data_IF_839836366632
#
_entry.id   IF_839836366632
#
_cell.length_a   1.000
_cell.length_b   1.000
_cell.length_c   1.000
_cell.angle_alpha   90.00
_cell.angle_beta   90.00
_cell.angle_gamma   90.00
#
_symmetry.space_group_name_H-M   'P 1'
#
loop_
_entity.id
_entity.type
_entity.pdbx_description
1 polymer ?
#
# COMPACT_ATOMS: atom_id res chain seq x y z
N UNK A 1 -25.90 -36.10 -60.12
CA UNK A 1 -25.40 -35.19 -61.99
C UNK A 1 -26.07 -33.72 -61.76
N UNK A 2 -25.43 -32.79 -62.54
CA UNK A 2 -24.34 -33.00 -63.35
C UNK A 2 -23.43 -31.78 -63.32
N UNK A 3 -22.03 -32.27 -63.47
CA UNK A 3 -20.96 -31.30 -63.90
C UNK A 3 -21.56 -30.20 -64.81
N UNK A 4 -20.74 -29.36 -64.68
CA UNK A 4 -20.47 -28.03 -66.20
C UNK A 4 -19.09 -27.21 -65.86
N UNK A 5 -18.51 -28.36 -67.28
CA UNK A 5 -16.52 -27.92 -67.29
C UNK A 5 -17.21 -26.90 -69.20
N UNK A 6 -16.22 -26.16 -69.42
CA UNK A 6 -16.17 -25.39 -70.32
C UNK A 6 -15.70 -25.59 -71.89
N UNK A 7 -15.13 -25.63 -73.06
CA UNK A 7 -14.97 -24.88 -73.49
C UNK A 7 -15.20 -23.18 -74.03
N UNK A 8 -14.03 -22.44 -74.76
CA UNK A 8 -13.01 -22.69 -75.39
C UNK A 8 -12.17 -21.15 -75.77
N UNK A 9 -10.96 -20.51 -75.90
CA UNK A 9 -9.71 -20.41 -76.80
C UNK A 9 -10.15 -18.70 -77.22
N UNK A 10 -8.89 -18.30 -77.11
CA UNK A 10 -8.03 -16.80 -77.70
C UNK A 10 -7.72 -17.40 -78.75
N UNK A 11 -7.69 -16.42 -80.01
CA UNK A 11 -6.46 -15.13 -80.04
C UNK A 11 -6.88 -13.72 -80.70
N UNK A 12 -5.90 -12.82 -80.08
CA UNK A 12 -5.50 -11.84 -80.79
C UNK A 12 -4.21 -11.28 -80.93
N UNK A 13 -4.19 -10.71 -81.95
CA UNK A 13 -2.50 -11.10 -82.08
C UNK A 13 -1.99 -9.87 -82.85
N UNK A 14 -0.89 -9.49 -82.78
CA UNK A 14 0.23 -8.34 -82.97
C UNK A 14 -0.32 -6.74 -83.60
N UNK A 15 0.72 -6.16 -83.98
CA UNK A 15 0.87 -4.67 -84.30
C UNK A 15 1.01 -4.36 -86.19
N UNK A 16 0.79 -3.58 -86.27
CA UNK A 16 1.74 -2.89 -87.23
C UNK A 16 2.53 -1.36 -86.77
N UNK A 17 3.56 -1.25 -87.37
CA UNK A 17 4.31 0.25 -87.13
C UNK A 17 5.17 0.44 -88.55
N UNK A 18 4.68 2.22 -89.02
CA UNK A 18 5.44 2.87 -89.56
C UNK A 18 5.52 4.22 -89.50
N UNK A 19 6.24 4.92 -89.30
CA UNK A 19 6.43 6.47 -90.01
C UNK A 19 8.57 6.67 -89.49
N UNK A 20 9.02 6.59 -90.68
CA UNK A 20 10.55 6.73 -90.69
C UNK A 20 10.80 7.63 -91.46
N UNK A 21 11.36 8.94 -91.75
CA UNK A 21 12.19 9.42 -92.73
C UNK A 21 12.41 10.75 -92.17
N UNK A 22 14.04 11.27 -91.60
CA UNK A 22 14.74 12.55 -91.57
C UNK A 22 14.96 13.79 -92.40
N UNK A 23 15.12 14.91 -92.18
CA UNK A 23 16.95 15.19 -91.82
C UNK A 23 17.30 15.97 -90.84
N UNK A 24 18.36 15.79 -89.43
CA UNK A 24 18.89 16.73 -89.05
C UNK A 24 19.23 18.57 -89.40
N UNK A 25 19.42 18.98 -88.39
CA UNK A 25 20.19 20.50 -88.72
C UNK A 25 20.56 20.28 -86.76
N UNK A 26 22.23 20.82 -87.58
CA UNK A 26 22.74 21.24 -86.22
C UNK A 26 22.30 20.94 -84.92
N UNK A 27 23.28 20.44 -83.47
CA UNK A 27 23.20 20.87 -82.05
C UNK A 27 24.32 22.04 -81.86
N UNK A 28 24.25 22.72 -80.79
CA UNK A 28 24.92 23.48 -80.35
C UNK A 28 25.61 22.67 -78.56
N UNK A 29 26.28 22.26 -78.66
CA UNK A 29 26.90 21.57 -77.39
C UNK A 29 26.05 22.42 -75.79
N UNK A 30 25.06 21.54 -74.62
CA UNK A 30 25.69 22.24 -73.69
C UNK A 30 25.69 21.21 -73.08
N UNK A 31 26.45 21.04 -72.04
CA UNK A 31 27.22 20.19 -71.13
C UNK A 31 25.87 20.35 -69.93
N UNK A 32 25.44 18.92 -69.63
CA UNK A 32 24.53 19.19 -68.17
C UNK A 32 25.33 19.75 -66.81
N UNK A 33 25.33 20.42 -66.44
CA UNK A 33 26.42 21.23 -65.23
C UNK A 33 25.75 20.44 -64.12
N UNK A 34 26.25 19.12 -63.98
CA UNK A 34 25.19 18.87 -62.27
C UNK A 34 24.96 20.11 -61.42
N UNK A 35 23.44 20.21 -61.14
CA UNK A 35 23.29 21.81 -60.24
C UNK A 35 23.38 21.34 -59.49
N UNK A 36 24.82 21.42 -58.23
CA UNK A 36 25.16 21.51 -56.78
C UNK A 36 24.23 22.29 -56.29
N UNK A 37 22.74 21.50 -55.55
CA UNK A 37 22.27 22.62 -54.70
C UNK A 37 23.06 22.73 -54.02
N UNK A 38 23.52 24.15 -53.48
CA UNK A 38 24.49 25.44 -52.64
C UNK A 38 24.26 24.16 -51.09
N UNK A 39 25.27 23.94 -50.72
CA UNK A 39 25.81 23.16 -49.77
C UNK A 39 24.51 23.94 -48.11
N UNK A 40 24.75 25.05 -48.66
CA UNK A 40 24.14 25.99 -47.32
C UNK A 40 22.56 25.66 -47.77
N UNK A 41 21.83 25.35 -48.64
CA UNK A 41 20.63 25.13 -48.62
C UNK A 41 20.02 23.86 -48.05
N UNK A 42 20.98 23.18 -48.57
CA UNK A 42 21.03 21.00 -47.43
C UNK A 42 21.03 21.14 -46.44
N UNK A 43 22.07 21.94 -45.83
CA UNK A 43 22.31 22.44 -44.53
C UNK A 43 20.79 23.26 -43.90
N UNK A 44 20.19 23.79 -44.13
CA UNK A 44 19.10 24.69 -44.29
C UNK A 44 18.18 24.20 -44.35
N UNK A 45 17.67 22.79 -44.92
CA UNK A 45 16.57 22.39 -44.95
C UNK A 45 17.00 20.98 -43.95
N UNK A 46 18.38 20.31 -43.54
CA UNK A 46 18.76 19.74 -42.20
C UNK A 46 18.50 20.30 -40.98
N UNK A 47 18.79 21.60 -40.87
CA UNK A 47 18.25 22.48 -39.39
C UNK A 47 16.80 22.55 -39.88
N UNK A 48 15.97 23.34 -40.67
CA UNK A 48 14.38 22.92 -40.66
C UNK A 48 13.99 21.51 -40.03
N UNK A 49 14.66 20.45 -40.52
CA UNK A 49 14.48 18.95 -39.88
C UNK A 49 14.47 19.12 -38.38
N UNK A 50 15.78 19.33 -38.58
CA UNK A 50 16.18 19.05 -36.98
C UNK A 50 15.22 20.03 -36.02
N UNK A 51 15.16 21.11 -36.23
CA UNK A 51 13.74 22.13 -35.44
C UNK A 51 12.42 21.54 -35.95
N UNK A 52 11.90 20.85 -36.50
CA UNK A 52 10.78 20.25 -36.64
C UNK A 52 11.18 19.06 -35.58
N UNK A 53 11.86 18.27 -35.86
CA UNK A 53 11.84 16.52 -34.81
C UNK A 53 11.94 17.75 -33.24
N UNK A 54 12.92 18.51 -32.75
CA UNK A 54 12.80 19.23 -31.34
C UNK A 54 11.22 19.60 -31.29
N UNK A 55 10.64 20.23 -32.10
CA UNK A 55 9.37 20.98 -31.90
C UNK A 55 8.20 19.93 -31.46
N UNK A 56 8.59 18.58 -32.46
CA UNK A 56 7.23 17.38 -32.33
C UNK A 56 8.11 16.91 -30.83
N UNK A 57 9.19 16.62 -30.23
CA UNK A 57 9.62 16.07 -28.99
C UNK A 57 9.30 17.29 -27.82
N UNK A 58 9.20 18.38 -28.12
CA UNK A 58 8.43 19.40 -26.83
C UNK A 58 7.52 19.43 -27.13
N UNK A 59 6.51 18.96 -28.10
CA UNK A 59 4.81 19.14 -27.74
C UNK A 59 4.79 17.28 -27.05
N UNK A 60 5.28 16.74 -27.53
CA UNK A 60 5.17 15.39 -26.69
C UNK A 60 5.80 15.29 -25.19
N UNK A 61 6.94 16.11 -24.90
CA UNK A 61 7.50 16.62 -23.45
C UNK A 61 6.08 16.80 -23.10
N UNK A 62 5.40 17.90 -23.50
CA UNK A 62 4.59 18.98 -23.05
C UNK A 62 3.15 18.35 -22.78
N UNK A 63 2.67 17.18 -23.71
CA UNK A 63 2.06 16.16 -23.61
C UNK A 63 2.03 15.34 -22.72
N UNK A 64 2.90 14.98 -22.41
CA UNK A 64 3.27 13.45 -21.53
C UNK A 64 3.14 14.07 -20.10
N UNK A 65 3.53 15.54 -19.69
CA UNK A 65 3.66 16.14 -18.54
C UNK A 65 1.89 16.44 -17.93
N UNK A 66 1.03 16.47 -19.19
CA UNK A 66 -0.20 16.45 -19.35
C UNK A 66 -1.11 15.78 -18.54
N UNK A 67 -0.85 14.57 -19.33
CA UNK A 67 -1.54 13.15 -19.51
C UNK A 67 -1.34 13.01 -18.10
N UNK A 68 -0.15 13.00 -17.12
CA UNK A 68 0.35 12.48 -15.75
C UNK A 68 -0.59 13.29 -14.79
N UNK A 69 -0.94 14.60 -15.01
CA UNK A 69 -2.03 15.59 -14.46
C UNK A 69 -3.20 15.61 -14.39
N UNK A 70 -3.86 15.10 -15.73
CA UNK A 70 -5.40 14.92 -15.67
C UNK A 70 -5.42 13.27 -15.22
N UNK A 71 -4.55 12.58 -15.39
CA UNK A 71 -4.60 11.00 -14.74
C UNK A 71 -4.59 10.88 -12.95
N UNK A 72 -3.41 11.81 -12.59
CA UNK A 72 -3.82 12.02 -11.19
C UNK A 72 -4.52 12.41 -10.54
N UNK A 73 -5.27 13.59 -11.27
CA UNK A 73 -6.89 14.09 -10.35
C UNK A 73 -7.61 13.20 -10.71
N UNK A 74 -7.96 12.58 -11.44
CA UNK A 74 -9.11 11.31 -11.55
C UNK A 74 -8.45 10.58 -10.37
N UNK A 75 -7.15 10.01 -10.79
CA UNK A 75 -6.72 9.27 -9.34
C UNK A 75 -7.02 9.71 -8.05
N UNK A 76 -7.18 10.83 -7.28
CA UNK A 76 -7.52 11.62 -6.25
C UNK A 76 -8.68 11.83 -6.22
N UNK A 77 -9.63 12.30 -6.88
CA UNK A 77 -11.00 12.15 -6.95
C UNK A 77 -11.07 10.71 -6.65
N UNK A 78 -11.00 9.47 -7.62
CA UNK A 78 -11.26 7.96 -7.04
C UNK A 78 -11.16 8.00 -5.79
N UNK A 79 -9.34 8.15 -5.12
CA UNK A 79 -9.51 7.53 -3.90
C UNK A 79 -10.22 8.20 -2.98
N UNK A 80 -10.21 9.81 -3.36
CA UNK A 80 -11.00 10.75 -2.11
C UNK A 80 -12.91 10.14 -2.05
N UNK A 81 -13.56 9.54 -3.00
CA UNK A 81 -14.85 8.90 -2.84
C UNK A 81 -14.58 7.57 -2.67
N UNK A 82 -13.74 6.76 -2.60
CA UNK A 82 -13.23 5.71 -1.66
C UNK A 82 -13.48 6.08 -0.24
N UNK A 83 -12.71 7.03 0.55
CA UNK A 83 -12.37 7.33 1.67
C UNK A 83 -13.81 7.87 2.21
N UNK A 84 -14.63 8.66 0.83
CA UNK A 84 -16.18 8.95 1.58
C UNK A 84 -16.88 7.76 1.28
N UNK A 85 -16.94 6.88 1.17
CA UNK A 85 -17.78 5.91 1.19
C UNK A 85 -17.39 4.71 2.13
N UNK A 86 -15.92 4.86 2.72
CA UNK A 86 -15.51 4.47 3.64
C UNK A 86 -16.06 5.13 5.18
N UNK A 87 -16.03 6.39 5.00
CA UNK A 87 -16.65 7.16 5.95
C UNK A 87 -17.91 7.51 6.71
N UNK A 88 -18.67 6.82 5.24
CA UNK A 88 -20.34 6.80 5.67
C UNK A 88 -20.42 5.06 6.24
N UNK A 89 -19.88 3.85 6.23
CA UNK A 89 -19.38 2.80 6.37
C UNK A 89 -19.34 3.35 8.18
N UNK A 90 -18.15 4.21 8.48
CA UNK A 90 -18.28 4.30 9.95
C UNK A 90 -19.07 5.04 10.59
N UNK A 91 -20.00 5.66 9.83
CA UNK A 91 -21.11 6.40 10.50
C UNK A 91 -22.01 5.34 10.51
N UNK A 92 -22.45 4.80 9.48
CA UNK A 92 -23.45 3.33 9.80
C UNK A 92 -23.22 2.67 11.26
N UNK A 93 -21.65 2.52 11.08
CA UNK A 93 -20.66 1.45 12.12
C UNK A 93 -20.80 2.27 13.96
N UNK A 94 -21.44 3.65 13.90
CA UNK A 94 -21.45 4.42 14.66
C UNK A 94 -20.04 4.75 15.11
N UNK A 95 -18.65 4.76 14.00
CA UNK A 95 -17.56 4.83 14.75
C UNK A 95 -17.27 6.33 14.43
N UNK A 96 -17.71 7.56 15.34
CA UNK A 96 -17.89 9.04 14.49
C UNK A 96 -16.75 9.88 14.93
N UNK A 97 -15.27 9.29 15.55
CA UNK A 97 -14.06 9.87 15.64
C UNK A 97 -13.49 9.49 14.62
N UNK A 98 -13.43 8.20 13.60
CA UNK A 98 -12.42 7.32 12.59
C UNK A 98 -13.62 8.18 11.86
N UNK A 99 -14.77 8.78 11.13
CA UNK A 99 -15.15 9.15 10.25
C UNK A 99 -14.78 10.54 10.40
N UNK A 100 -14.97 11.21 11.69
CA UNK A 100 -14.32 12.49 11.49
C UNK A 100 -13.29 12.94 10.88
N UNK A 101 -12.16 12.19 11.29
CA UNK A 101 -10.63 12.10 10.69
C UNK A 101 -10.86 11.58 9.48
N UNK A 102 -11.61 11.15 9.00
CA UNK A 102 -12.02 10.24 7.45
C UNK A 102 -12.20 11.93 6.44
N UNK A 103 -13.22 12.65 6.84
CA UNK A 103 -14.01 13.66 6.31
C UNK A 103 -13.37 14.73 6.68
N UNK A 104 -12.61 15.26 7.41
CA UNK A 104 -11.96 16.06 8.11
C UNK A 104 -10.35 16.07 6.68
N UNK A 105 -9.74 14.79 6.62
CA UNK A 105 -8.87 14.57 5.59
C UNK A 105 -9.88 15.24 4.23
N UNK A 106 -10.78 14.45 3.68
CA UNK A 106 -10.76 14.96 2.55
C UNK A 106 -11.11 16.13 2.06
N UNK A 107 -12.25 17.02 3.36
CA UNK A 107 -12.07 18.59 3.13
C UNK A 107 -11.14 19.39 2.70
N UNK A 108 -10.27 18.79 3.71
CA UNK A 108 -8.35 19.17 3.58
C UNK A 108 -7.80 19.12 2.15
N UNK A 109 -8.12 17.89 1.60
CA UNK A 109 -7.54 17.70 0.54
C UNK A 109 -8.11 18.43 -0.92
N UNK A 110 -9.73 18.59 -0.77
CA UNK A 110 -10.85 19.36 -1.80
C UNK A 110 -12.01 19.65 -0.68
N UNK A 111 -11.61 20.99 -0.78
CA UNK A 111 -12.67 21.49 0.36
C UNK A 111 -14.20 22.18 -0.36
N UNK A 112 -14.32 21.61 -1.54
CA UNK A 112 -15.44 21.47 -2.17
C UNK A 112 -15.97 20.45 -2.38
N UNK A 113 -15.66 19.20 -1.81
CA UNK A 113 -15.85 17.63 -2.08
C UNK A 113 -17.49 17.93 -1.27
N UNK A 114 -18.56 17.01 -2.42
CA UNK A 114 -19.60 17.34 -2.44
C UNK A 114 -20.19 16.32 -1.20
N UNK A 115 -21.12 16.80 0.07
CA UNK A 115 -21.36 16.54 1.07
C UNK A 115 -20.05 16.44 2.21
N UNK A 116 -19.52 16.36 1.94
CA UNK A 116 -18.16 15.78 3.27
C UNK A 116 -18.10 17.11 4.09
N UNK A 117 -18.73 18.28 3.63
CA UNK A 117 -18.59 19.61 5.37
C UNK A 117 -20.11 19.57 5.71
N UNK A 118 -21.28 19.31 5.18
CA UNK A 118 -22.35 18.74 5.84
C UNK A 118 -22.32 17.70 6.40
N UNK A 119 -21.65 16.55 6.29
CA UNK A 119 -21.52 15.20 7.14
C UNK A 119 -20.50 15.71 7.83
N UNK A 120 -19.46 16.34 7.48
CA UNK A 120 -18.45 16.79 9.30
C UNK A 120 -19.41 17.68 9.88
N UNK A 121 -20.81 18.73 9.97
CA UNK A 121 -20.98 19.16 10.67
C UNK A 121 -22.20 18.46 11.33
N UNK A 122 -22.72 17.68 11.01
CA UNK A 122 -23.29 16.17 11.54
C UNK A 122 -22.48 15.44 12.54
N UNK A 123 -21.35 15.34 12.02
CA UNK A 123 -20.45 14.38 12.72
C UNK A 123 -20.11 15.51 13.97
N UNK A 124 -19.25 16.64 13.91
CA UNK A 124 -19.33 17.82 15.01
C UNK A 124 -20.28 17.91 15.79
N UNK A 125 -21.30 18.35 15.09
CA UNK A 125 -22.53 18.01 16.14
C UNK A 125 -22.99 16.49 17.07
N UNK A 126 -22.61 15.69 17.02
CA UNK A 126 -22.80 14.56 17.59
C UNK A 126 -21.02 14.65 18.50
N UNK A 127 -20.46 14.41 18.24
CA UNK A 127 -18.72 14.83 18.84
C UNK A 127 -18.60 15.93 19.61
N UNK A 128 -19.22 17.27 19.21
CA UNK A 128 -19.40 18.50 20.17
C UNK A 128 -20.79 18.73 21.04
N UNK A 129 -21.25 17.73 20.91
CA UNK A 129 -22.00 17.28 22.55
C UNK A 129 -20.72 17.16 23.04
N UNK A 130 -20.44 17.88 24.14
CA UNK A 130 -18.75 17.46 24.97
C UNK A 130 -19.07 16.16 25.15
N UNK A 131 -18.47 15.17 25.06
CA UNK A 131 -17.95 13.91 25.80
C UNK A 131 -17.85 13.59 26.95
N UNK A 132 -18.52 14.46 27.73
CA UNK A 132 -19.13 13.97 29.02
C UNK A 132 -20.50 13.60 28.71
N UNK A 133 -20.73 12.82 27.84
CA UNK A 133 -22.20 12.05 27.27
C UNK A 133 -21.27 11.17 27.58
N UNK A 134 -21.40 10.29 28.61
CA UNK A 134 -20.68 8.67 28.38
C UNK A 134 -22.23 7.93 27.54
N UNK A 135 -21.80 6.85 26.39
CA UNK A 135 -22.76 6.86 25.51
C UNK A 135 -23.89 6.41 26.42
N UNK A 136 -24.56 6.21 26.50
CA UNK A 136 -25.84 6.16 27.84
C UNK A 136 -26.23 4.52 28.48
N UNK A 137 -25.16 4.46 29.16
CA UNK A 137 -25.23 3.19 29.57
C UNK A 137 -26.77 3.56 30.47
N UNK A 138 -27.24 2.29 30.17
CA UNK A 138 -28.94 1.79 30.14
C UNK A 138 -29.70 2.66 31.96
N UNK A 139 -30.02 4.19 31.89
CA UNK A 139 -29.94 4.48 33.24
C UNK A 139 -30.71 3.98 34.05
N UNK A 140 -29.46 3.62 35.38
CA UNK A 140 -29.47 2.30 36.00
C UNK A 140 -30.61 2.35 36.98
N UNK A 141 -32.10 2.05 36.40
CA UNK A 141 -33.02 1.87 37.54
C UNK A 141 -32.59 1.71 39.05
N UNK A 142 -32.64 3.28 39.91
CA UNK A 142 -31.94 2.67 41.28
C UNK A 142 -32.03 1.84 41.74
N UNK A 143 -30.97 1.29 41.79
CA UNK A 143 -31.03 -0.06 43.07
C UNK A 143 -31.30 0.32 43.79
N UNK A 144 -32.27 -0.67 44.45
CA UNK A 144 -32.81 -0.11 45.76
C UNK A 144 -31.95 -1.34 46.51
N UNK A 145 -30.83 -1.75 46.42
CA UNK A 145 -30.67 -2.92 47.63
C UNK A 145 -29.49 -2.03 48.55
N UNK A 146 -29.37 -2.33 49.85
CA UNK A 146 -28.50 -1.61 51.25
C UNK A 146 -27.19 -1.33 50.74
N UNK A 147 -26.34 -0.68 51.38
CA UNK A 147 -24.83 -0.06 50.93
C UNK A 147 -24.19 -2.13 50.96
N UNK A 148 -24.55 -2.88 52.37
CA UNK A 148 -23.69 -3.79 52.62
C UNK A 148 -24.07 -4.92 51.27
N UNK A 149 -25.44 -5.21 50.89
CA UNK A 149 -25.59 -6.10 49.74
C UNK A 149 -24.98 -5.23 48.64
N UNK A 150 -24.62 -4.34 48.27
CA UNK A 150 -24.12 -3.91 46.95
C UNK A 150 -22.77 -4.22 47.33
N UNK A 151 -22.17 -4.32 48.30
CA UNK A 151 -20.89 -4.20 48.65
C UNK A 151 -20.72 -5.39 48.31
N UNK A 152 -21.73 -6.64 49.35
CA UNK A 152 -21.24 -8.23 49.09
C UNK A 152 -21.33 -8.62 47.46
N UNK A 153 -22.52 -8.18 46.99
CA UNK A 153 -22.70 -8.18 45.45
C UNK A 153 -21.42 -7.56 44.22
N UNK A 154 -21.16 -6.73 44.55
CA UNK A 154 -19.49 -5.97 44.59
C UNK A 154 -18.12 -7.27 45.05
N UNK A 155 -18.49 -7.58 45.74
CA UNK A 155 -17.09 -8.66 45.86
C UNK A 155 -17.85 -10.16 45.12
N UNK A 156 -18.31 -10.21 45.14
CA UNK A 156 -19.20 -11.60 44.42
C UNK A 156 -19.18 -11.52 42.56
N UNK A 157 -19.06 -10.48 42.43
CA UNK A 157 -18.52 -9.67 40.65
C UNK A 157 -16.80 -9.99 41.19
N UNK A 158 -16.24 -8.80 41.56
CA UNK A 158 -15.35 -9.12 41.56
C UNK A 158 -14.13 -10.65 41.71
N UNK A 159 -15.14 -11.30 42.61
CA UNK A 159 -14.53 -13.21 42.32
C UNK A 159 -14.70 -13.50 40.89
N UNK A 160 -15.81 -13.07 40.35
CA UNK A 160 -15.59 -13.74 38.82
C UNK A 160 -15.25 -12.75 37.62
N UNK A 161 -14.42 -11.90 38.09
CA UNK A 161 -13.89 -11.07 36.82
C UNK A 161 -14.39 -10.28 36.70
N UNK A 162 -15.80 -10.05 37.13
CA UNK A 162 -17.20 -8.93 36.48
C UNK A 162 -16.56 -7.07 37.11
N UNK A 163 -15.51 -6.50 36.14
CA UNK A 163 -15.08 -5.54 36.04
C UNK A 163 -16.13 -4.59 36.55
N UNK A 164 -16.92 -4.71 35.03
CA UNK A 164 -18.13 -3.50 35.08
C UNK A 164 -19.19 -3.98 35.95
N UNK A 165 -19.62 -4.84 36.28
CA UNK A 165 -20.56 -4.98 37.91
C UNK A 165 -19.88 -4.51 38.93
N UNK A 166 -18.52 -4.93 39.22
CA UNK A 166 -17.92 -4.21 40.19
C UNK A 166 -18.32 -2.95 40.33
N UNK A 167 -17.48 -2.11 39.24
CA UNK A 167 -17.54 -0.77 39.29
C UNK A 167 -19.08 -0.46 39.12
N UNK A 168 -19.69 -0.35 38.53
CA UNK A 168 -21.07 -0.32 38.90
C UNK A 168 -21.85 0.14 39.99
N UNK A 169 -22.08 -1.56 41.09
CA UNK A 169 -22.07 -1.25 42.14
C UNK A 169 -21.27 -0.77 43.47
N UNK A 170 -20.11 -0.37 42.87
CA UNK A 170 -19.08 0.34 44.09
C UNK A 170 -19.14 1.85 43.38
N UNK A 171 -20.03 2.10 42.81
CA UNK A 171 -20.71 3.86 42.41
C UNK A 171 -22.07 3.49 43.30
N UNK A 172 -22.93 3.03 42.95
CA UNK A 172 -24.21 2.97 43.68
C UNK A 172 -23.88 3.09 45.06
N UNK A 173 -22.91 2.03 45.57
CA UNK A 173 -22.34 2.02 46.96
C UNK A 173 -22.19 3.52 47.44
N UNK A 174 -21.28 4.04 47.19
CA UNK A 174 -20.52 5.25 46.99
C UNK A 174 -21.70 6.68 47.29
N UNK A 175 -22.63 6.62 46.17
CA UNK A 175 -23.95 7.56 45.96
C UNK A 175 -24.76 7.56 46.98
N UNK A 176 -24.84 5.90 47.86
CA UNK A 176 -25.74 6.06 48.91
C UNK A 176 -24.98 6.03 50.38
N UNK A 177 -24.14 5.53 50.85
CA UNK A 177 -23.10 5.85 51.69
C UNK A 177 -21.50 6.13 51.10
N UNK A 178 -21.04 7.14 51.17
CA UNK A 178 -19.61 7.12 50.67
C UNK A 178 -18.58 6.70 51.92
N UNK A 179 -19.24 6.59 53.27
CA UNK A 179 -18.20 5.70 54.32
C UNK A 179 -18.34 4.32 54.23
N UNK A 180 -19.22 3.69 53.75
CA UNK A 180 -19.18 2.19 53.83
C UNK A 180 -18.19 1.76 53.74
N UNK A 181 -17.74 1.16 54.58
CA UNK A 181 -16.55 0.25 54.12
C UNK A 181 -15.31 0.70 53.52
N UNK A 182 -15.27 1.96 53.15
CA UNK A 182 -14.66 2.84 51.80
C UNK A 182 -13.27 2.50 51.60
N UNK A 183 -12.52 2.17 52.46
CA UNK A 183 -10.77 1.51 52.09
C UNK A 183 -11.10 0.23 51.41
N UNK A 184 -11.93 -0.30 51.76
CA UNK A 184 -12.05 -2.31 51.11
C UNK A 184 -12.86 -1.71 49.60
N UNK A 185 -14.02 -0.85 49.60
CA UNK A 185 -14.88 -0.53 48.44
C UNK A 185 -13.49 0.67 47.52
N UNK A 186 -12.60 1.06 47.90
CA UNK A 186 -11.76 1.82 47.24
C UNK A 186 -10.68 0.76 46.24
N UNK A 187 -10.32 -0.34 47.03
CA UNK A 187 -9.10 -1.33 46.80
C UNK A 187 -10.49 -2.08 45.90
N UNK A 188 -11.36 -2.62 46.47
CA UNK A 188 -12.09 -3.39 44.57
C UNK A 188 -12.09 -2.10 43.61
N UNK A 189 -12.54 -1.10 43.90
CA UNK A 189 -12.72 0.00 42.71
C UNK A 189 -11.21 -0.67 41.90
N UNK A 190 -10.56 0.01 42.58
CA UNK A 190 -9.12 0.20 41.98
C UNK A 190 -8.64 -1.36 41.15
N UNK A 191 -8.73 -2.51 41.80
CA UNK A 191 -8.34 -3.88 41.09
C UNK A 191 -9.66 -3.75 39.86
N UNK A 192 -10.75 -3.21 40.24
CA UNK A 192 -12.10 -3.58 38.15
C UNK A 192 -11.34 -2.94 37.83
N UNK A 193 -10.76 -1.36 37.84
CA UNK A 193 -10.49 -0.48 36.80
C UNK A 193 -9.51 -0.91 36.07
N UNK A 194 -7.88 -1.21 37.06
CA UNK A 194 -7.20 -1.40 36.06
C UNK A 194 -7.53 -3.00 35.47
N UNK A 195 -8.20 -3.58 35.89
CA UNK A 195 -8.15 -4.81 34.82
C UNK A 195 -8.92 -4.71 33.61
N UNK A 196 -10.17 -3.68 33.95
CA UNK A 196 -11.00 -3.40 32.86
C UNK A 196 -10.21 -2.73 31.78
N UNK A 197 -9.43 -1.75 32.67
CA UNK A 197 -8.64 -1.12 31.35
C UNK A 197 -7.94 -2.12 30.30
N UNK A 198 -6.98 -2.56 31.19
CA UNK A 198 -6.17 -3.57 30.43
C UNK A 198 -6.68 -4.17 29.43
N UNK A 199 -8.32 -5.30 29.52
CA UNK A 199 -9.03 -5.84 29.09
C UNK A 199 -9.53 -5.07 27.71
N UNK A 200 -10.10 -3.62 27.77
CA UNK A 200 -10.34 -2.70 27.03
C UNK A 200 -9.13 -2.56 25.72
N UNK A 201 -7.71 -2.23 26.09
CA UNK A 201 -6.38 -1.93 25.12
C UNK A 201 -6.34 -3.33 24.64
N UNK A 202 -6.49 -4.19 25.38
CA UNK A 202 -6.15 -5.72 24.14
C UNK A 202 -6.96 -5.91 23.44
N UNK A 203 -8.85 -5.40 23.80
CA UNK A 203 -9.79 -5.86 22.41
C UNK A 203 -9.84 -4.37 21.62
N UNK A 204 -8.73 -3.38 21.64
CA UNK A 204 -8.49 -2.74 20.53
C UNK A 204 -9.29 -1.00 20.88
N UNK A 205 -9.54 -1.00 22.30
CA UNK A 205 -10.51 0.17 22.85
C UNK A 205 -9.19 0.85 23.56
N UNK A 206 -8.30 1.71 23.51
CA UNK A 206 -7.60 2.45 23.61
C UNK A 206 -7.87 3.48 24.69
N UNK A 207 -8.65 4.09 24.22
CA UNK A 207 -9.26 4.91 25.13
C UNK A 207 -10.30 5.16 26.43
N UNK A 208 -11.01 3.60 26.02
CA UNK A 208 -11.74 3.72 27.40
C UNK A 208 -10.78 2.99 27.91
N UNK A 209 -9.77 2.37 27.80
CA UNK A 209 -8.84 1.41 28.56
C UNK A 209 -8.27 2.65 29.34
N UNK A 210 -7.24 3.66 28.24
CA UNK A 210 -6.46 4.59 29.07
C UNK A 210 -6.97 5.23 30.09
N UNK A 211 -8.36 5.48 29.49
CA UNK A 211 -9.51 6.07 31.15
C UNK A 211 -9.61 5.80 31.64
N UNK A 212 -10.04 4.10 31.89
CA UNK A 212 -10.30 3.53 33.30
C UNK A 212 -8.86 3.02 33.97
N UNK A 213 -7.38 3.21 33.03
CA UNK A 213 -6.44 3.07 33.94
C UNK A 213 -6.18 4.38 34.63
N UNK A 214 -6.48 5.99 34.08
CA UNK A 214 -6.30 6.92 34.67
C UNK A 214 -7.48 7.05 35.92
N UNK A 215 -8.23 6.68 36.05
CA UNK A 215 -9.30 6.20 37.25
C UNK A 215 -8.31 5.26 38.20
N UNK A 216 -7.60 4.51 37.96
CA UNK A 216 -7.37 3.51 39.00
C UNK A 216 -6.30 4.24 39.43
N UNK A 217 -5.66 5.63 38.86
CA UNK A 217 -4.48 5.80 39.24
C UNK A 217 -4.45 7.08 40.28
N UNK A 218 -5.94 7.06 40.75
CA UNK A 218 -6.54 7.73 42.07
C UNK A 218 -6.77 7.00 43.49
N UNK A 219 -6.30 6.18 43.14
CA UNK A 219 -6.36 5.05 44.18
C UNK A 219 -5.03 4.73 44.46
N UNK A 220 -4.32 4.24 43.58
CA UNK A 220 -3.14 3.41 43.93
C UNK A 220 -2.40 3.59 42.66
N UNK A 221 -0.99 3.45 42.68
CA UNK A 221 -0.23 3.55 41.61
C UNK A 221 -0.13 2.54 41.07
N UNK A 222 -0.52 1.99 39.30
CA UNK A 222 -0.19 1.42 38.45
C UNK A 222 1.09 0.45 38.73
N UNK A 223 0.86 -0.84 38.26
CA UNK A 223 1.61 -2.03 38.40
C UNK A 223 1.85 -1.58 37.19
N UNK A 224 3.16 -2.65 36.96
CA UNK A 224 4.35 -2.74 35.98
C UNK A 224 3.55 -2.95 34.68
N UNK A 225 2.56 -4.56 34.67
CA UNK A 225 1.97 -4.50 33.39
C UNK A 225 1.16 -3.19 32.77
N UNK A 226 0.56 -2.75 33.92
CA UNK A 226 -0.93 -1.87 33.55
C UNK A 226 0.12 -0.59 32.74
N UNK A 227 1.35 -0.13 33.17
CA UNK A 227 1.72 0.68 33.16
C UNK A 227 2.49 0.06 31.65
N UNK A 228 3.12 -0.90 31.55
CA UNK A 228 3.40 -1.19 29.97
C UNK A 228 1.99 -1.16 28.73
N UNK A 229 0.96 -1.90 29.25
CA UNK A 229 -0.24 -1.21 28.51
C UNK A 229 -0.57 0.40 28.09
N UNK A 230 -0.49 0.74 29.50
CA UNK A 230 -1.01 2.07 28.91
C UNK A 230 -0.11 2.81 27.92
N UNK A 231 1.50 2.71 28.00
CA UNK A 231 2.56 3.23 27.14
C UNK A 231 2.09 2.76 25.80
N UNK A 232 1.94 1.40 25.47
CA UNK A 232 1.38 0.66 24.32
C UNK A 232 0.67 1.45 23.55
N UNK A 233 -0.56 1.76 24.00
CA UNK A 233 -2.08 2.18 23.65
C UNK A 233 -1.65 3.42 23.53
N UNK A 234 -0.95 4.57 23.84
CA UNK A 234 -0.26 5.79 24.16
C UNK A 234 0.51 5.50 22.46
N UNK A 235 1.41 5.20 22.21
CA UNK A 235 2.13 4.58 21.04
C UNK A 235 0.94 4.56 19.79
N UNK A 236 -0.01 3.61 20.43
CA UNK A 236 -1.06 2.64 18.97
C UNK A 236 -1.98 4.58 18.54
N UNK A 237 -1.97 5.32 19.49
CA UNK A 237 -3.45 6.16 19.27
C UNK A 237 -2.03 7.57 18.63
N UNK A 238 -0.72 7.87 18.94
CA UNK A 238 0.15 8.02 18.22
C UNK A 238 0.10 7.88 16.62
N UNK A 239 0.87 6.55 16.42
CA UNK A 239 0.97 5.85 15.09
C UNK A 239 -0.38 5.97 14.12
N UNK A 240 -1.80 5.84 15.06
CA UNK A 240 -2.88 5.79 14.29
C UNK A 240 -3.07 7.38 13.63
N UNK A 241 -2.71 8.16 14.25
CA UNK A 241 -3.02 9.53 14.35
C UNK A 241 -2.02 10.01 12.52
N UNK A 242 -1.35 8.90 12.22
CA UNK A 242 -1.00 9.33 10.63
C UNK A 242 -1.45 8.14 9.65
N UNK A 243 -2.49 7.39 9.93
CA UNK A 243 -2.81 6.39 9.49
C UNK A 243 -3.80 7.14 8.46
N UNK A 244 -3.51 6.74 7.09
CA UNK A 244 -4.64 7.71 6.16
C UNK A 244 -3.96 9.17 5.33
N UNK A 245 -2.80 9.57 6.38
CA UNK A 245 -2.04 10.84 6.48
C UNK A 245 -1.18 10.81 5.90
N UNK A 246 -0.36 10.13 6.31
CA UNK A 246 1.24 10.08 6.22
C UNK A 246 1.79 8.40 6.09
N UNK A 247 1.75 7.27 5.47
CA UNK A 247 1.74 6.30 5.31
C UNK A 247 3.05 5.66 5.58
N UNK A 248 4.47 6.46 4.96
CA UNK A 248 5.69 6.78 5.66
C UNK A 248 5.98 6.66 7.20
N UNK A 249 5.19 7.52 8.00
CA UNK A 249 5.04 8.09 8.96
C UNK A 249 4.24 6.74 9.98
N UNK A 250 3.58 6.36 9.50
CA UNK A 250 1.93 5.54 9.83
C UNK A 250 3.16 4.12 9.55
N UNK A 251 3.53 3.49 8.67
CA UNK A 251 4.91 2.48 8.67
C UNK A 251 5.93 2.72 9.60
N UNK A 252 6.26 3.44 9.65
CA UNK A 252 7.46 3.28 10.92
C UNK A 252 7.02 2.97 12.31
N UNK A 253 5.96 3.60 12.77
CA UNK A 253 5.46 3.69 13.93
C UNK A 253 5.15 2.22 14.44
N UNK A 254 3.76 1.61 13.14
CA UNK A 254 3.36 0.26 13.46
C UNK A 254 4.04 -0.54 13.58
N UNK A 255 5.16 -0.55 12.44
CA UNK A 255 6.20 -1.45 12.74
C UNK A 255 6.57 -1.87 14.07
N UNK A 256 7.30 -1.44 14.98
CA UNK A 256 7.35 -1.91 16.54
C UNK A 256 6.39 -2.43 17.41
N UNK A 257 5.31 -1.86 17.28
CA UNK A 257 3.90 -2.05 17.50
C UNK A 257 3.47 -3.41 17.18
N UNK A 258 3.96 -3.72 15.80
CA UNK A 258 3.34 -5.15 15.08
C UNK A 258 4.10 -6.19 15.75
N UNK A 259 5.73 -6.05 16.06
CA UNK A 259 6.53 -7.06 16.75
C UNK A 259 6.45 -6.85 17.91
N UNK A 260 5.61 -6.17 18.64
CA UNK A 260 5.49 -6.01 20.45
C UNK A 260 3.78 -6.95 20.51
N UNK A 261 3.32 -7.09 19.72
CA UNK A 261 1.85 -7.71 19.48
C UNK A 261 1.38 -6.64 20.47
N UNK A 262 1.41 -5.15 20.42
CA UNK A 262 0.50 -4.31 21.17
C UNK A 262 -1.13 -4.46 20.92
N UNK A 263 -1.50 -4.50 19.56
CA UNK A 263 -2.84 -4.96 19.37
C UNK A 263 -3.32 -6.10 18.37
N UNK A 264 -4.26 -6.31 18.19
CA UNK A 264 -4.98 -7.45 17.33
C UNK A 264 -4.52 -6.92 16.00
N UNK A 265 -5.03 -6.09 15.83
CA UNK A 265 -4.77 -5.04 14.64
C UNK A 265 -3.56 -4.38 14.17
N UNK A 266 -2.70 -4.40 15.14
CA UNK A 266 -1.31 -3.50 14.65
C UNK A 266 -0.53 -3.82 13.54
N UNK A 267 -0.48 -5.06 13.72
CA UNK A 267 0.27 -5.59 12.39
C UNK A 267 -0.49 -5.82 10.73
N UNK A 268 -2.00 -5.96 10.65
CA UNK A 268 -2.25 -5.41 9.75
C UNK A 268 -2.25 -3.83 9.38
N UNK A 269 -2.18 -2.75 10.36
CA UNK A 269 -2.26 -1.52 10.88
C UNK A 269 -0.71 -1.08 9.72
N UNK A 270 0.55 -1.68 10.26
CA UNK A 270 1.67 -2.20 9.78
C UNK A 270 1.63 -2.63 8.73
N UNK A 271 1.00 -3.50 7.87
CA UNK A 271 1.08 -4.10 6.76
C UNK A 271 0.69 -3.18 5.40
N UNK A 272 -0.68 -2.68 6.14
CA UNK A 272 -1.36 -1.83 5.03
C UNK A 272 -0.61 -0.06 4.97
N UNK A 273 0.11 0.05 6.04
CA UNK A 273 0.61 1.38 5.99
C UNK A 273 2.17 1.12 4.99
N UNK A 274 2.59 0.17 5.54
CA UNK A 274 4.04 -0.31 4.76
C UNK A 274 3.87 -0.41 3.08
N UNK A 275 2.83 -1.14 2.53
CA UNK A 275 2.21 -1.31 1.44
C UNK A 275 1.82 0.31 0.37
N UNK A 276 0.60 0.89 1.27
CA UNK A 276 0.31 2.30 1.04
C UNK A 276 1.84 3.02 0.42
N UNK A 277 3.11 3.10 1.42
CA UNK A 277 4.05 3.88 1.62
C UNK A 277 5.13 3.33 0.12
N UNK A 278 4.94 2.04 -0.07
CA UNK A 278 5.63 1.44 -1.10
C UNK A 278 5.25 2.09 -1.92
N UNK A 279 3.82 1.73 -2.05
CA UNK A 279 3.20 2.40 -3.71
C UNK A 279 3.57 3.96 -4.04
N UNK A 280 3.95 4.46 -2.88
CA UNK A 280 4.53 6.02 -2.96
C UNK A 280 5.80 6.48 -3.60
N UNK A 281 6.77 5.11 -2.81
CA UNK A 281 7.80 5.20 -3.42
C UNK A 281 8.07 4.24 -4.88
N UNK A 282 7.05 3.78 -5.40
CA UNK A 282 7.11 3.06 -6.67
C UNK A 282 6.76 4.66 -7.47
N UNK A 283 5.95 5.21 -7.17
CA UNK A 283 5.48 6.55 -8.17
C UNK A 283 6.69 7.69 -8.36
N UNK A 284 7.19 7.42 -7.05
CA UNK A 284 8.32 8.75 -7.04
C UNK A 284 10.07 7.84 -7.81
N UNK A 285 10.08 7.09 -8.12
CA UNK A 285 10.30 6.19 -8.93
C UNK A 285 12.18 5.77 -7.92
N UNK A 286 11.85 5.28 -6.94
CA UNK A 286 12.61 4.21 -5.95
C UNK A 286 11.92 2.97 -5.90
N UNK A 287 12.49 2.17 -6.42
CA UNK A 287 12.31 0.97 -6.49
C UNK A 287 12.48 0.20 -5.55
N UNK A 288 13.49 0.03 -4.99
CA UNK A 288 14.17 -0.27 -3.72
C UNK A 288 13.91 0.36 -2.75
N UNK A 289 13.53 1.30 -2.46
CA UNK A 289 12.57 1.77 -0.98
C UNK A 289 11.24 0.67 -1.27
N UNK A 290 10.94 0.60 -2.49
CA UNK A 290 9.42 0.30 -2.43
C UNK A 290 9.16 -1.14 -1.93
N UNK A 291 10.58 -2.03 -2.67
CA UNK A 291 10.51 -3.17 -2.49
C UNK A 291 10.77 -3.74 -1.29
N UNK A 292 11.61 -2.74 -0.70
CA UNK A 292 12.03 -2.80 0.83
C UNK A 292 10.52 -2.70 2.17
N UNK A 293 9.78 -1.40 1.74
CA UNK A 293 8.41 -1.86 1.85
C UNK A 293 7.17 -3.17 2.01
N UNK A 294 7.04 -3.21 0.62
CA UNK A 294 6.39 -4.67 0.27
C UNK A 294 7.03 -6.10 0.64
N UNK A 295 7.97 -6.10 0.96
CA UNK A 295 8.55 -7.14 1.90
C UNK A 295 8.22 -7.03 3.49
N UNK A 296 8.36 -5.97 3.85
CA UNK A 296 7.76 -5.54 5.37
C UNK A 296 6.35 -5.60 5.18
N UNK A 297 5.24 -5.23 4.65
CA UNK A 297 4.18 -5.53 4.63
C UNK A 297 3.63 -7.44 4.55
N UNK A 298 4.50 -7.92 3.52
CA UNK A 298 4.13 -9.05 3.40
C UNK A 298 4.34 -10.23 4.26
N UNK A 299 5.52 -9.24 5.13
CA UNK A 299 6.68 -10.44 6.40
C UNK A 299 5.82 -10.45 7.56
N UNK A 300 4.90 -9.22 7.70
CA UNK A 300 3.68 -8.85 8.47
C UNK A 300 2.43 -9.54 8.59
N UNK A 301 1.70 -9.81 7.45
CA UNK A 301 0.54 -9.96 6.99
C UNK A 301 0.89 -10.36 5.59
N UNK A 302 0.62 -11.66 5.44
CA UNK A 302 0.74 -12.33 3.84
C UNK A 302 -0.64 -12.35 3.38
N UNK A 303 -0.39 -11.48 2.31
CA UNK A 303 -1.29 -11.51 0.96
C UNK A 303 -0.93 -11.82 -0.17
N UNK A 304 -1.15 -12.95 -0.67
CA UNK A 304 -1.59 -13.37 -2.13
C UNK A 304 -1.34 -12.65 -3.23
N UNK A 305 -2.35 -11.73 -3.15
CA UNK A 305 -2.85 -11.00 -3.96
C UNK A 305 -1.76 -9.90 -4.58
N UNK A 306 -1.33 -9.64 -3.37
CA UNK A 306 0.37 -8.26 -3.21
C UNK A 306 1.41 -8.58 -4.06
N UNK A 307 1.63 -10.01 -4.24
CA UNK A 307 3.02 -11.12 -3.85
C UNK A 307 3.63 -10.47 -5.56
N UNK A 308 3.05 -10.46 -6.62
CA UNK A 308 3.15 -10.29 -7.87
C UNK A 308 3.82 -8.52 -7.93
N UNK A 309 3.37 -7.64 -7.06
CA UNK A 309 3.79 -6.19 -7.53
C UNK A 309 4.76 -5.82 -6.54
N UNK A 310 5.18 -6.83 -5.24
CA UNK A 310 6.02 -6.46 -4.45
C UNK A 310 7.50 -7.68 -5.89
N UNK A 311 7.41 -9.02 -6.10
CA UNK A 311 7.84 -9.25 -7.11
C UNK A 311 8.74 -8.49 -8.51
N UNK A 312 7.60 -7.64 -8.76
CA UNK A 312 8.17 -6.59 -9.67
C UNK A 312 8.81 -5.29 -9.23
N UNK A 313 8.72 -5.01 -8.19
CA UNK A 313 9.40 -3.76 -7.74
C UNK A 313 10.87 -4.77 -6.88
N UNK A 314 10.90 -5.98 -6.91
CA UNK A 314 12.18 -6.59 -6.51
C UNK A 314 12.73 -6.86 -7.94
N UNK A 315 12.50 -7.38 -9.20
CA UNK A 315 13.25 -6.99 -10.47
C UNK A 315 13.59 -5.40 -10.65
N UNK A 316 12.93 -4.92 -10.46
CA UNK A 316 12.95 -3.28 -10.73
C UNK A 316 14.18 -2.84 -10.00
N UNK A 317 14.63 -3.70 -8.74
CA UNK A 317 15.43 -2.91 -7.86
C UNK A 317 16.89 -3.19 -8.39
N UNK A 318 17.05 -4.50 -8.38
CA UNK A 318 18.06 -5.52 -8.97
C UNK A 318 18.56 -4.83 -10.03
N UNK A 319 17.49 -4.39 -11.26
CA UNK A 319 17.72 -3.88 -12.49
C UNK A 319 18.53 -2.47 -12.40
N UNK A 320 17.68 -1.52 -10.98
CA UNK A 320 18.31 0.11 -10.78
C UNK A 320 19.68 -0.04 -10.29
N UNK A 321 19.78 -0.97 -9.65
CA UNK A 321 21.06 -1.21 -8.66
C UNK A 321 22.66 -1.95 -9.45
N UNK A 322 22.38 -2.48 -10.97
CA UNK A 322 23.06 -3.23 -11.43
C UNK A 322 24.64 -2.43 -11.82
N UNK A 323 25.44 -3.44 -11.69
CA UNK A 323 26.75 -2.45 -12.43
C UNK A 323 26.54 -2.31 -14.14
N UNK A 324 27.18 -1.19 -14.27
CA UNK A 324 27.51 -0.82 -15.33
C UNK A 324 27.82 -1.64 -16.30
N UNK A 325 27.63 -1.62 -17.47
CA UNK A 325 28.22 -3.02 -18.83
C UNK A 325 29.89 -3.05 -18.47
N UNK A 326 30.77 -3.90 -18.27
CA UNK A 326 32.19 -3.90 -18.59
C UNK A 326 32.13 -3.93 -20.22
N UNK A 327 32.62 -2.76 -20.30
CA UNK A 327 33.20 -2.24 -22.26
C UNK A 327 33.07 -4.28 -22.53
N UNK A 328 33.08 -4.63 -23.68
CA UNK A 328 33.56 -5.74 -24.54
C UNK A 328 35.10 -6.16 -24.05
N UNK A 329 35.73 -6.78 -23.84
CA UNK A 329 37.41 -7.24 -23.50
C UNK A 329 37.27 -7.05 -25.09
N UNK A 330 38.50 -6.68 -25.51
CA UNK A 330 38.98 -7.15 -27.03
C UNK A 330 38.90 -8.00 -27.53
N UNK A 331 38.25 -8.65 -28.24
CA UNK A 331 38.20 -10.24 -28.94
C UNK A 331 39.42 -10.51 -29.44
N UNK A 332 40.38 -11.31 -29.02
CA UNK A 332 41.69 -11.44 -29.61
C UNK A 332 41.02 -12.72 -30.47
N UNK A 333 41.57 -12.53 -32.31
CA UNK A 333 41.44 -12.98 -32.86
C UNK A 333 42.14 -14.06 -32.64
N UNK A 334 41.48 -15.29 -32.65
CA UNK A 334 41.69 -16.78 -32.89
C UNK A 334 43.15 -17.11 -33.91
N UNK A 335 44.53 -17.18 -33.23
CA UNK A 335 45.64 -17.23 -34.49
C UNK A 335 44.82 -18.68 -34.86
N UNK A 336 44.71 -19.24 -35.81
CA UNK A 336 44.42 -20.60 -36.52
C UNK A 336 46.23 -21.16 -36.42
N UNK A 337 46.52 -21.91 -35.49
CA UNK A 337 47.98 -22.88 -35.43
C UNK A 337 47.73 -23.70 -35.48
N UNK A 338 48.58 -24.44 -36.25
CA UNK A 338 48.71 -26.12 -37.37
C UNK A 338 48.18 -27.16 -36.53
N UNK A 339 47.46 -28.10 -37.60
CA UNK A 339 47.42 -29.61 -36.80
C UNK A 339 48.42 -30.02 -36.64
N UNK A 340 48.25 -31.07 -35.98
CA UNK A 340 49.10 -32.35 -35.92
C UNK A 340 48.38 -33.16 -35.69
N UNK A 341 47.85 -34.77 -36.26
CA UNK A 341 47.74 -36.19 -36.27
C UNK A 341 47.31 -37.01 -35.05
N UNK A 342 46.48 -37.16 -34.52
CA UNK A 342 46.48 -37.70 -33.26
C UNK A 342 46.57 -39.41 -33.02
N UNK A 343 46.34 -39.70 -31.84
CA UNK A 343 46.23 -41.12 -31.28
C UNK A 343 45.09 -41.75 -30.79
N UNK A 344 44.71 -42.55 -30.91
CA UNK A 344 43.39 -43.58 -30.14
C UNK A 344 43.34 -44.41 -29.30
N UNK A 345 43.46 -44.62 -27.93
CA UNK A 345 43.41 -45.73 -26.80
C UNK A 345 42.10 -45.39 -25.15
N UNK A 346 41.36 -46.29 -25.25
CA UNK A 346 39.95 -46.20 -25.16
C UNK A 346 39.73 -46.42 -23.68
N UNK A 347 38.54 -45.61 -23.50
CA UNK A 347 37.35 -46.42 -22.14
C UNK A 347 38.22 -46.97 -20.89
N UNK A 348 37.17 -46.13 -19.60
CA UNK A 348 37.77 -46.89 -18.12
C UNK A 348 36.55 -46.82 -17.60
N UNK A 349 35.37 -47.85 -17.34
CA UNK A 349 34.18 -47.63 -16.80
C UNK A 349 33.88 -47.44 -15.54
N UNK A 350 33.07 -46.48 -15.33
CA UNK A 350 32.53 -46.22 -13.86
C UNK A 350 32.14 -47.07 -12.88
N UNK A 351 32.43 -48.05 -11.95
CA UNK A 351 31.86 -48.81 -11.34
C UNK A 351 31.02 -48.12 -10.26
N UNK A 352 29.53 -48.05 -9.86
CA UNK A 352 28.68 -48.29 -9.42
C UNK A 352 28.68 -48.97 -8.04
N UNK A 353 28.97 -48.67 -6.67
CA UNK A 353 28.57 -49.15 -5.48
C UNK A 353 27.38 -48.55 -4.52
N UNK A 354 26.51 -49.34 -5.02
CA UNK A 354 25.65 -48.99 -4.00
C UNK A 354 25.41 -49.28 -2.11
N UNK A 355 25.51 -48.92 -1.28
CA UNK A 355 25.52 -48.88 0.23
C UNK A 355 24.00 -48.39 0.64
N UNK A 356 23.07 -49.79 1.04
CA UNK A 356 22.00 -49.89 1.77
C UNK A 356 22.63 -49.85 3.01
N UNK A 357 22.29 -49.20 4.65
CA UNK A 357 22.11 -49.53 5.51
C UNK A 357 20.78 -48.72 6.23
N UNK A 358 19.90 -50.04 6.54
CA UNK A 358 18.35 -49.53 6.97
C UNK A 358 18.26 -49.41 8.73
N UNK A 359 17.21 -49.21 9.17
CA UNK A 359 16.42 -49.68 10.41
C UNK A 359 17.19 -48.61 11.63
N UNK A 360 16.49 -48.01 12.73
CA UNK A 360 14.84 -47.92 12.62
C UNK A 360 14.76 -47.16 14.12
N UNK A 361 13.53 -47.21 14.63
CA UNK A 361 12.72 -45.96 15.19
C UNK A 361 12.93 -45.43 16.74
N UNK A 362 11.79 -44.94 17.08
CA UNK A 362 11.83 -44.79 18.67
C UNK A 362 12.42 -44.02 19.01
N UNK A 363 11.78 -42.20 20.19
CA UNK A 363 10.60 -42.15 20.64
C UNK A 363 9.81 -41.36 20.80
#
# INVERSE_FOLDING_TARGET
MLSGQPPSDTPDDTQPIKATSQPITAIPDAEPTPRRLSRRRWLWFALLYLVAILAIGLLAFTQGRRANLVQSQDQVAQFLQEQFELGLRDLDAGQYELARQRFEAIVRFEPNFPGAEEILIEIYLVLNVPTVTPTPRPTMTPDPAPPEELFDQARTALANSDWTTVINKLLTLRSKDPSYRSVEADGMMYIALRNRGMELIAQGQMEEGLYDLSLAERFGPLDREAGFRRTLAEQYLWANSFFGLNWARAAELFNPLCQQGATLDSCPKYAEAAWKYGDQLWAADDPCGAKDQYDGSLSAWENGTQAPTATEAAIACETATAPPPTPPEPTETPTLEGTPTGEFTPEGTPTETPTPTPTQPET
#
